data_IF_215657957589
#
_entry.id   IF_215657957589
#
_cell.length_a   1.000
_cell.length_b   1.000
_cell.length_c   1.000
_cell.angle_alpha   90.00
_cell.angle_beta   90.00
_cell.angle_gamma   90.00
#
_symmetry.space_group_name_H-M   'P 1'
#
loop_
_entity.id
_entity.type
_entity.pdbx_description
1 polymer ?
#
# COMPACT_ATOMS: atom_id res chain seq x y z
N UNK A 1 -22.64 33.98 25.56
CA UNK A 1 -22.92 33.39 24.83
C UNK A 1 -24.32 32.41 24.62
N UNK A 2 -24.24 31.54 25.95
CA UNK A 2 -25.45 30.60 25.76
C UNK A 2 -26.95 31.30 25.68
N UNK A 3 -26.62 32.38 25.92
CA UNK A 3 -28.63 32.92 25.43
C UNK A 3 -28.61 33.37 24.23
N UNK A 4 -27.58 34.00 23.36
CA UNK A 4 -28.28 34.18 22.09
C UNK A 4 -28.26 33.47 21.34
N UNK A 5 -27.85 32.27 21.10
CA UNK A 5 -28.35 31.16 20.83
C UNK A 5 -29.73 30.78 20.47
N UNK A 6 -30.43 31.01 21.74
CA UNK A 6 -31.79 30.78 22.06
C UNK A 6 -32.38 31.43 21.73
N UNK A 7 -32.64 32.91 21.45
CA UNK A 7 -32.95 33.44 20.89
C UNK A 7 -33.40 33.72 19.47
N UNK A 8 -32.03 33.52 19.24
CA UNK A 8 -32.22 33.76 17.33
C UNK A 8 -33.00 32.30 16.35
N UNK A 9 -33.49 31.29 17.43
CA UNK A 9 -34.18 30.80 16.59
C UNK A 9 -35.54 30.86 17.23
N UNK A 10 -36.00 31.31 17.65
CA UNK A 10 -37.65 32.22 18.18
C UNK A 10 -38.19 32.60 17.41
N UNK A 11 -37.34 33.55 16.37
CA UNK A 11 -37.97 34.57 15.47
C UNK A 11 -38.85 33.56 14.13
N UNK A 12 -39.71 33.82 13.88
CA UNK A 12 -40.70 33.03 12.80
C UNK A 12 -40.14 33.43 11.85
N UNK A 13 -39.68 34.61 11.46
CA UNK A 13 -39.06 35.23 10.19
C UNK A 13 -38.10 34.40 9.95
N UNK A 14 -37.20 34.11 10.86
CA UNK A 14 -35.85 33.66 10.40
C UNK A 14 -35.30 32.14 10.49
N UNK A 15 -37.06 31.17 11.03
CA UNK A 15 -36.99 30.30 10.68
C UNK A 15 -37.08 30.14 9.70
N UNK A 16 -38.36 30.68 8.97
CA UNK A 16 -38.80 30.65 7.65
C UNK A 16 -37.74 31.09 6.28
N UNK A 17 -36.78 31.74 6.86
CA UNK A 17 -35.81 32.50 6.19
C UNK A 17 -34.77 31.17 5.86
N UNK A 18 -34.62 30.41 6.94
CA UNK A 18 -33.96 29.09 6.95
C UNK A 18 -34.09 28.11 6.37
N UNK A 19 -35.55 27.55 6.60
CA UNK A 19 -36.37 26.59 5.72
C UNK A 19 -36.43 27.06 4.17
N UNK A 20 -36.39 28.54 3.71
CA UNK A 20 -35.84 29.01 2.62
C UNK A 20 -35.09 28.50 1.57
N UNK A 21 -33.45 28.93 2.38
CA UNK A 21 -32.41 28.56 1.93
C UNK A 21 -31.91 27.29 2.14
N UNK A 22 -32.72 26.70 2.81
CA UNK A 22 -32.43 24.85 2.92
C UNK A 22 -32.99 24.40 1.70
N UNK A 23 -34.54 24.90 1.74
CA UNK A 23 -34.94 24.57 0.26
C UNK A 23 -34.31 25.05 -1.03
N UNK A 24 -33.73 26.13 -0.91
CA UNK A 24 -32.84 26.73 -2.74
C UNK A 24 -31.70 26.10 -2.50
N UNK A 25 -31.01 25.40 -0.99
CA UNK A 25 -29.40 24.65 -1.91
C UNK A 25 -30.18 23.24 -2.11
N UNK A 26 -31.20 22.58 -1.30
CA UNK A 26 -31.63 21.01 -1.58
C UNK A 26 -32.23 21.25 -3.19
N UNK A 27 -32.70 22.40 -4.04
CA UNK A 27 -33.61 22.28 -4.98
C UNK A 27 -32.34 23.14 -5.88
N UNK A 28 -31.01 23.63 -5.33
CA UNK A 28 -29.95 24.11 -6.80
C UNK A 28 -29.24 22.90 -7.25
N UNK A 29 -28.86 23.10 -8.59
CA UNK A 29 -28.29 22.47 -9.26
C UNK A 29 -26.63 21.92 -9.00
N UNK A 30 -26.38 22.89 -8.18
CA UNK A 30 -25.19 22.82 -7.30
C UNK A 30 -25.21 21.80 -6.08
N UNK A 31 -26.39 22.09 -5.21
CA UNK A 31 -26.84 20.69 -4.70
C UNK A 31 -26.50 19.53 -4.59
N UNK A 32 -27.26 19.33 -5.92
CA UNK A 32 -27.18 18.03 -6.85
C UNK A 32 -26.60 17.70 -7.47
N UNK A 33 -25.07 18.75 -7.52
CA UNK A 33 -23.88 18.62 -8.07
C UNK A 33 -23.00 17.75 -6.93
N UNK A 34 -23.11 18.53 -5.76
CA UNK A 34 -22.35 18.27 -5.28
C UNK A 34 -22.67 17.08 -4.30
N UNK A 35 -23.59 16.37 -4.30
CA UNK A 35 -24.26 15.11 -3.79
C UNK A 35 -23.96 14.41 -5.19
N UNK A 36 -23.64 14.43 -6.40
CA UNK A 36 -23.10 13.43 -7.16
C UNK A 36 -21.56 13.10 -6.93
N UNK A 37 -21.29 14.27 -6.93
CA UNK A 37 -19.41 14.64 -6.60
C UNK A 37 -18.80 14.13 -4.85
N UNK A 38 -19.88 13.25 -4.81
CA UNK A 38 -18.72 13.03 -3.00
C UNK A 38 -18.67 11.24 -3.55
N UNK A 39 -17.73 10.89 -3.87
CA UNK A 39 -17.12 9.53 -3.59
C UNK A 39 -17.18 9.14 -2.93
N UNK A 40 -17.10 9.66 -1.96
CA UNK A 40 -17.28 9.15 0.23
C UNK A 40 -18.94 9.07 0.23
N UNK A 41 -19.90 9.96 -0.09
CA UNK A 41 -21.48 10.07 0.07
C UNK A 41 -21.48 8.36 0.39
N UNK A 42 -22.11 8.28 1.58
CA UNK A 42 -22.62 6.81 1.42
C UNK A 42 -23.44 6.06 0.52
N UNK A 43 -23.34 4.83 0.28
CA UNK A 43 -23.92 4.46 -0.79
C UNK A 43 -25.80 4.52 0.32
N UNK A 44 -26.16 5.34 0.55
CA UNK A 44 -26.83 5.08 1.80
C UNK A 44 -28.14 5.42 1.33
N UNK A 45 -28.45 5.34 0.31
CA UNK A 45 -29.80 4.78 -0.10
C UNK A 45 -29.95 3.65 -0.30
N UNK A 46 -28.73 3.11 -0.67
CA UNK A 46 -28.88 1.30 -0.90
C UNK A 46 -28.86 0.84 0.96
N UNK A 47 -28.92 0.03 1.46
CA UNK A 47 -29.15 -0.30 2.79
C UNK A 47 -28.34 -1.95 2.40
N UNK A 48 -27.97 -1.98 1.70
CA UNK A 48 -26.88 -3.78 0.96
C UNK A 48 -25.89 -3.06 0.99
N UNK A 49 -24.94 -4.20 1.30
CA UNK A 49 -23.36 -4.37 0.70
C UNK A 49 -23.44 -4.60 -0.30
N UNK A 50 -22.92 -3.81 -1.75
CA UNK A 50 -22.52 -4.30 -2.91
C UNK A 50 -21.97 -5.28 -2.93
N UNK A 51 -22.54 -6.50 -4.28
CA UNK A 51 -22.02 -7.53 -4.63
C UNK A 51 -20.69 -7.27 -5.02
N UNK A 52 -19.76 -8.00 -5.19
CA UNK A 52 -18.25 -7.92 -5.68
C UNK A 52 -18.51 -8.00 -7.27
N UNK A 53 -19.57 -8.11 -7.61
CA UNK A 53 -19.52 -8.16 -9.29
C UNK A 53 -19.90 -6.70 -9.66
N UNK A 54 -20.50 -5.93 -8.71
CA UNK A 54 -21.06 -4.34 -8.93
C UNK A 54 -19.82 -3.58 -8.93
N UNK A 55 -18.46 -3.96 -8.50
CA UNK A 55 -17.64 -3.57 -8.19
C UNK A 55 -17.03 -2.91 -9.36
N UNK A 56 -16.23 -1.80 -10.10
CA UNK A 56 -15.68 -1.60 -11.00
C UNK A 56 -14.14 -0.71 -10.77
N UNK A 57 -13.95 -0.34 -9.75
CA UNK A 57 -12.60 -0.27 -9.35
C UNK A 57 -11.78 -0.89 -8.06
N UNK A 58 -10.61 -0.56 -7.71
CA UNK A 58 -10.51 -0.59 -6.54
C UNK A 58 -10.42 0.28 -5.48
N UNK A 59 -11.02 1.00 -5.69
CA UNK A 59 -11.69 1.90 -4.58
C UNK A 59 -13.35 1.46 -4.22
N UNK A 60 -13.94 0.63 -5.19
CA UNK A 60 -15.07 0.44 -4.15
C UNK A 60 -15.20 -0.65 -3.20
N UNK A 61 -14.36 -1.56 -3.48
CA UNK A 61 -14.06 -2.21 -2.26
C UNK A 61 -13.78 -1.41 -0.25
N UNK A 62 -12.90 -0.09 -0.71
CA UNK A 62 -12.49 0.40 1.05
C UNK A 62 -13.62 0.34 1.23
N UNK A 63 -15.09 1.20 0.91
CA UNK A 63 -16.04 0.77 1.67
C UNK A 63 -16.70 0.12 2.66
N UNK A 64 -16.56 -1.24 1.47
CA UNK A 64 -17.17 -2.42 2.11
C UNK A 64 -16.26 -2.90 3.05
N UNK A 65 -15.01 -2.73 2.85
CA UNK A 65 -13.72 -3.22 3.81
C UNK A 65 -14.05 -2.05 5.28
N UNK A 66 -14.64 -1.04 5.10
CA UNK A 66 -14.98 -0.25 6.11
C UNK A 66 -15.96 -0.54 6.77
N UNK A 67 -16.64 -0.93 6.61
CA UNK A 67 -17.82 -1.88 6.99
C UNK A 67 -17.75 -2.76 7.63
N UNK A 68 -16.78 -3.96 6.94
CA UNK A 68 -16.83 -5.30 7.51
C UNK A 68 -15.98 -5.29 8.88
N UNK A 69 -14.97 -4.50 9.50
CA UNK A 69 -14.13 -4.60 10.48
C UNK A 69 -14.20 -3.36 11.20
N UNK A 70 -13.69 -3.86 12.61
CA UNK A 70 -13.62 -2.25 13.07
C UNK A 70 -13.25 -1.30 13.28
N UNK A 71 -13.26 -0.38 13.19
CA UNK A 71 -12.76 0.93 13.13
C UNK A 71 -11.05 1.37 12.98
N UNK A 72 -10.66 0.25 14.25
CA UNK A 72 -9.43 0.57 14.84
C UNK A 72 -8.40 -0.34 13.49
N UNK A 73 -9.02 -1.63 12.99
CA UNK A 73 -8.33 -2.53 11.90
C UNK A 73 -8.60 -1.70 10.63
N UNK A 74 -9.83 -0.80 9.97
CA UNK A 74 -9.98 0.09 9.37
C UNK A 74 -8.05 1.13 8.83
N UNK A 75 -8.36 1.69 10.16
CA UNK A 75 -7.50 3.16 10.82
C UNK A 75 -5.75 2.45 10.23
N UNK A 76 -5.63 1.08 10.76
CA UNK A 76 -4.49 0.51 10.63
C UNK A 76 -4.15 0.28 9.28
N UNK A 77 -4.99 -0.33 8.31
CA UNK A 77 -4.75 0.44 7.16
C UNK A 77 -4.61 1.43 6.33
N UNK A 78 -5.72 2.79 6.73
CA UNK A 78 -5.89 3.97 6.02
C UNK A 78 -5.17 4.98 6.34
N UNK A 79 -3.94 4.59 7.40
CA UNK A 79 -3.63 6.17 8.02
C UNK A 79 -2.49 6.12 7.07
N UNK A 80 -1.79 7.36 7.37
CA UNK A 80 0.00 7.26 6.95
C UNK A 80 0.43 7.90 8.29
N UNK A 81 1.96 8.16 7.61
CA UNK A 81 2.61 8.95 9.24
C UNK A 81 2.35 10.36 9.04
N UNK A 82 2.82 10.80 10.56
CA UNK A 82 2.17 12.35 10.93
C UNK A 82 1.25 13.50 10.23
N UNK A 83 1.00 13.94 9.60
CA UNK A 83 0.31 14.68 9.11
C UNK A 83 -0.87 14.50 7.68
N UNK A 84 -0.16 12.93 7.31
CA UNK A 84 -0.15 12.25 6.28
C UNK A 84 0.20 12.94 4.73
N UNK A 85 0.76 13.92 4.94
CA UNK A 85 1.52 14.42 3.59
C UNK A 85 1.79 13.57 2.66
N UNK A 86 2.65 13.20 2.78
CA UNK A 86 3.58 12.04 2.23
C UNK A 86 2.58 11.03 1.30
N UNK A 87 1.48 9.97 2.18
CA UNK A 87 0.18 9.57 1.63
C UNK A 87 -0.04 10.28 0.61
N UNK A 88 -0.70 11.13 1.07
CA UNK A 88 -1.43 12.30 0.01
C UNK A 88 -0.93 12.72 -1.38
N UNK A 89 0.49 12.57 -1.08
CA UNK A 89 1.52 13.25 -2.10
C UNK A 89 1.53 11.92 -2.93
N UNK A 90 1.51 10.48 -2.51
CA UNK A 90 1.63 9.21 -3.24
C UNK A 90 0.49 9.55 -4.45
N UNK A 91 -0.56 9.86 -3.60
CA UNK A 91 -1.28 9.97 -4.73
C UNK A 91 -1.46 10.97 -5.84
N UNK A 92 -1.34 12.36 -5.82
CA UNK A 92 -1.13 13.60 -6.46
C UNK A 92 -0.16 13.29 -7.36
N UNK A 93 0.90 12.72 -7.24
CA UNK A 93 1.54 12.58 -8.14
C UNK A 93 2.08 11.63 -9.64
N UNK A 94 0.47 10.94 -9.70
CA UNK A 94 0.01 10.20 -10.60
C UNK A 94 -1.04 11.21 -11.41
N UNK A 95 -1.72 12.36 -10.89
CA UNK A 95 -1.66 13.64 -11.88
C UNK A 95 -1.13 14.66 -12.72
N UNK A 96 0.37 14.16 -11.86
CA UNK A 96 1.54 14.81 -12.53
C UNK A 96 1.87 14.24 -14.02
N UNK A 97 1.46 12.98 -14.09
CA UNK A 97 1.71 11.68 -15.23
C UNK A 97 0.96 12.10 -16.05
N UNK A 98 0.64 12.45 -17.21
CA UNK A 98 -0.11 12.55 -18.46
C UNK A 98 0.20 11.27 -19.29
N UNK A 99 -0.73 10.45 -19.74
CA UNK A 99 -0.46 9.75 -20.81
C UNK A 99 -0.96 10.12 -22.32
N UNK A 100 0.22 9.43 -23.00
CA UNK A 100 -0.38 10.04 -24.31
C UNK A 100 -1.06 9.29 -25.41
N UNK A 101 -2.47 9.39 -25.09
CA UNK A 101 -3.34 8.51 -25.96
C UNK A 101 -2.59 8.45 -27.67
N UNK A 102 -2.50 7.95 -28.80
CA UNK A 102 -2.09 7.08 -29.81
C UNK A 102 -3.32 7.09 -30.79
N UNK A 103 -3.40 7.94 -31.87
CA UNK A 103 -4.28 7.61 -32.88
C UNK A 103 -3.98 6.44 -33.62
N UNK A 104 -2.83 5.08 -33.31
CA UNK A 104 -2.51 3.90 -33.45
C UNK A 104 -3.18 3.15 -32.52
N UNK A 105 -4.05 3.40 -31.68
CA UNK A 105 -4.64 2.38 -30.81
C UNK A 105 -5.15 0.82 -31.07
N UNK A 106 -4.84 0.09 -30.34
CA UNK A 106 -4.79 -1.37 -30.58
C UNK A 106 -5.86 -2.25 -30.36
N UNK A 107 -6.60 -2.78 -30.44
CA UNK A 107 -7.43 -4.13 -29.64
C UNK A 107 -6.99 -4.40 -28.58
N UNK A 108 -7.48 -4.15 -27.28
CA UNK A 108 -7.06 -5.22 -25.98
C UNK A 108 -6.79 -6.38 -25.97
N UNK A 109 -7.02 -7.16 -26.93
CA UNK A 109 -6.96 -8.51 -27.23
C UNK A 109 -5.38 -8.97 -27.91
N UNK A 110 -4.62 -7.41 -28.40
CA UNK A 110 -3.34 -7.85 -28.30
C UNK A 110 -2.48 -7.25 -27.94
N UNK A 111 -2.75 -7.19 -26.49
CA UNK A 111 -1.77 -6.29 -25.53
C UNK A 111 -1.89 -7.62 -24.76
N UNK A 112 -0.77 -7.69 -24.68
CA UNK A 112 0.51 -9.00 -24.09
C UNK A 112 1.68 -8.17 -23.13
N UNK A 113 1.54 -8.20 -21.93
CA UNK A 113 1.97 -7.46 -20.77
C UNK A 113 2.77 -8.61 -20.32
N UNK A 114 2.98 -9.74 -20.39
CA UNK A 114 3.68 -10.86 -19.91
C UNK A 114 5.36 -10.04 -19.62
N UNK A 115 5.94 -10.80 -18.72
CA UNK A 115 6.97 -10.27 -18.28
C UNK A 115 7.96 -12.08 -17.86
N UNK A 116 9.57 -11.44 -17.63
CA UNK A 116 10.17 -11.95 -16.31
C UNK A 116 10.66 -11.17 -15.52
N UNK A 117 10.72 -11.27 -14.13
CA UNK A 117 11.38 -11.16 -13.23
C UNK A 117 12.31 -12.10 -12.39
N UNK A 118 13.34 -11.67 -11.88
CA UNK A 118 13.94 -12.78 -11.07
C UNK A 118 13.88 -14.20 -11.45
N UNK A 119 13.69 -14.91 -12.48
CA UNK A 119 13.38 -15.58 -13.19
C UNK A 119 11.82 -16.53 -13.14
N UNK A 120 11.05 -15.76 -12.56
CA UNK A 120 9.42 -15.64 -12.33
C UNK A 120 8.97 -15.44 -13.97
N UNK A 121 8.09 -15.89 -14.09
CA UNK A 121 7.74 -15.53 -15.19
C UNK A 121 5.99 -15.37 -14.76
N UNK A 122 5.68 -13.92 -15.16
CA UNK A 122 4.50 -13.16 -14.73
C UNK A 122 3.35 -12.43 -16.15
N UNK A 123 2.46 -13.04 -15.83
CA UNK A 123 1.11 -12.38 -16.77
C UNK A 123 1.25 -11.32 -16.73
N UNK A 124 1.58 -10.05 -15.75
CA UNK A 124 1.29 -9.10 -15.77
C UNK A 124 2.71 -8.74 -14.58
N UNK A 125 3.44 -7.34 -15.11
CA UNK A 125 4.36 -7.06 -13.96
C UNK A 125 3.72 -6.00 -12.73
N UNK A 126 2.84 -6.95 -12.16
CA UNK A 126 1.90 -6.38 -10.82
C UNK A 126 2.40 -7.90 -10.23
N UNK A 127 2.62 -7.29 -8.47
CA UNK A 127 3.15 -7.92 -7.63
C UNK A 127 1.74 -7.34 -6.17
N UNK A 128 1.65 -8.33 -5.38
CA UNK A 128 1.37 -7.84 -3.96
C UNK A 128 2.47 -7.46 -3.07
N UNK A 129 2.25 -6.12 -2.64
CA UNK A 129 3.28 -5.47 -1.23
C UNK A 129 2.95 -6.45 0.07
N UNK A 130 4.08 -6.37 0.56
CA UNK A 130 4.37 -7.42 1.80
C UNK A 130 3.20 -6.30 2.80
N UNK A 131 2.55 -7.36 3.58
CA UNK A 131 1.67 -6.23 4.76
C UNK A 131 1.26 -6.88 6.05
N UNK A 132 1.50 -6.94 7.20
CA UNK A 132 1.25 -7.37 8.00
C UNK A 132 -0.54 -7.42 8.87
N UNK A 133 -0.75 -8.31 9.68
CA UNK A 133 -2.06 -7.91 10.12
C UNK A 133 -3.42 -7.92 9.50
N UNK A 134 -3.04 -9.17 8.34
CA UNK A 134 -4.31 -9.28 7.54
C UNK A 134 -5.61 -10.23 8.30
N UNK A 135 -4.98 -11.20 9.06
CA UNK A 135 -6.02 -12.08 9.71
C UNK A 135 -7.25 -10.57 10.93
N UNK A 136 -6.44 -9.89 11.03
CA UNK A 136 -7.44 -8.52 11.09
C UNK A 136 -8.12 -7.95 10.13
N UNK A 137 -8.18 -8.16 9.05
CA UNK A 137 -9.10 -7.50 7.94
C UNK A 137 -10.06 -8.72 7.66
N UNK A 138 -9.48 -10.06 7.60
CA UNK A 138 -10.55 -11.17 6.68
C UNK A 138 -9.70 -12.48 7.80
N UNK A 139 -10.60 -13.58 8.31
CA UNK A 139 -10.30 -14.69 8.58
C UNK A 139 -8.96 -15.40 8.09
N UNK A 140 -8.98 -15.57 6.51
CA UNK A 140 -8.44 -15.93 5.45
C UNK A 140 -6.91 -15.61 5.68
N UNK A 141 -6.86 -14.34 6.00
CA UNK A 141 -5.78 -13.89 6.38
C UNK A 141 -5.05 -13.70 5.25
N UNK A 142 -3.16 -13.64 5.51
CA UNK A 142 -2.19 -13.75 4.69
C UNK A 142 -2.46 -15.15 3.12
N UNK A 143 -3.24 -16.08 4.08
CA UNK A 143 -3.32 -17.27 3.50
C UNK A 143 -4.77 -16.86 2.11
N UNK A 144 -5.02 -16.27 2.50
CA UNK A 144 -6.27 -15.64 1.53
C UNK A 144 -6.11 -14.77 0.30
N UNK A 145 -5.19 -13.72 1.07
CA UNK A 145 -4.41 -12.80 0.27
C UNK A 145 -3.03 -13.25 -1.24
N UNK A 146 -2.70 -14.81 -0.31
CA UNK A 146 -1.70 -15.84 -1.43
C UNK A 146 -3.15 -16.54 -2.78
N UNK A 147 -3.98 -16.78 -1.96
CA UNK A 147 -5.30 -17.35 -3.13
C UNK A 147 -5.72 -17.07 -4.09
N UNK A 148 -5.72 -15.24 -3.59
CA UNK A 148 -6.36 -14.44 -4.53
C UNK A 148 -5.10 -13.99 -5.41
N UNK A 149 -3.84 -13.60 -4.93
CA UNK A 149 -2.90 -13.42 -5.44
C UNK A 149 -2.42 -14.47 -7.06
N UNK A 150 -2.32 -15.68 -6.45
CA UNK A 150 -2.35 -17.26 -7.09
C UNK A 150 -3.41 -17.05 -8.41
N UNK A 151 -4.58 -16.78 -8.31
CA UNK A 151 -5.64 -16.77 -9.06
C UNK A 151 -5.97 -15.42 -10.12
N UNK A 152 -4.64 -14.56 -9.45
CA UNK A 152 -4.87 -13.23 -10.60
C UNK A 152 -3.40 -13.67 -10.96
N UNK A 153 -2.95 -14.87 -11.24
CA UNK A 153 -1.32 -15.22 -11.50
C UNK A 153 -0.27 -14.36 -11.31
N UNK A 154 -0.44 -13.53 -9.86
CA UNK A 154 0.55 -12.89 -9.53
C UNK A 154 1.09 -13.50 -8.01
N UNK A 155 2.39 -12.13 -8.28
CA UNK A 155 3.51 -13.01 -7.52
C UNK A 155 2.38 -12.11 -5.97
N UNK A 156 3.07 -12.79 -5.00
CA UNK A 156 2.48 -12.40 -3.21
C UNK A 156 3.81 -12.06 -2.58
N UNK A 157 3.85 -11.23 -1.78
CA UNK A 157 5.12 -10.87 -1.32
C UNK A 157 4.63 -11.35 0.37
N UNK A 158 4.57 -11.93 0.85
CA UNK A 158 4.74 -12.60 2.02
C UNK A 158 5.30 -11.96 3.36
N UNK A 159 4.22 -10.84 4.38
CA UNK A 159 5.04 -10.27 5.48
C UNK A 159 5.64 -11.03 6.59
N UNK A 160 7.02 -10.95 6.99
CA UNK A 160 7.71 -11.51 8.00
C UNK A 160 6.98 -11.19 9.12
N UNK A 161 5.89 -10.49 9.86
CA UNK A 161 5.08 -9.96 11.00
C UNK A 161 3.45 -10.91 10.08
N UNK A 162 3.24 -11.87 9.73
CA UNK A 162 2.14 -12.05 9.02
C UNK A 162 1.40 -12.77 10.21
N UNK A 163 1.88 -13.68 10.92
CA UNK A 163 1.65 -14.68 11.84
C UNK A 163 1.61 -15.90 11.41
N UNK A 164 1.29 -15.92 9.78
CA UNK A 164 0.76 -17.20 9.15
C UNK A 164 2.13 -17.68 8.54
N UNK A 165 2.63 -18.48 8.25
CA UNK A 165 3.83 -19.56 7.66
C UNK A 165 3.75 -19.01 6.26
N UNK A 166 4.64 -19.31 5.27
CA UNK A 166 5.39 -19.51 4.18
C UNK A 166 4.78 -20.86 3.49
N UNK A 167 5.05 -22.16 4.49
CA UNK A 167 4.38 -23.16 4.20
C UNK A 167 3.01 -23.51 4.07
N UNK A 168 2.17 -22.98 5.02
CA UNK A 168 0.89 -22.75 5.05
C UNK A 168 0.31 -22.44 3.49
N UNK A 169 0.94 -21.47 3.37
CA UNK A 169 -0.03 -20.35 2.33
C UNK A 169 0.25 -21.17 0.57
N UNK A 170 1.87 -21.86 0.47
CA UNK A 170 2.00 -22.46 -0.62
C UNK A 170 0.81 -23.96 -0.43
N UNK A 171 0.68 -24.39 0.83
CA UNK A 171 -0.55 -25.67 0.68
C UNK A 171 -1.39 -25.38 0.45
N UNK A 172 -2.41 -24.04 0.61
CA UNK A 172 -3.58 -23.44 0.61
C UNK A 172 -3.89 -23.00 -1.12
N UNK A 173 -2.63 -22.86 -1.71
CA UNK A 173 -2.61 -22.34 -2.87
C UNK A 173 -1.46 -23.17 -4.15
N UNK A 174 -1.72 -24.49 -4.43
CA UNK A 174 -0.39 -25.14 -4.68
C UNK A 174 -0.15 -24.57 -6.78
N UNK A 175 0.81 -24.09 -6.80
CA UNK A 175 1.36 -23.13 -7.85
C UNK A 175 1.32 -21.96 -7.96
N UNK A 176 1.11 -21.09 -6.92
CA UNK A 176 1.33 -19.75 -6.39
C UNK A 176 3.05 -19.17 -6.29
N UNK A 177 3.12 -18.10 -6.59
CA UNK A 177 4.71 -17.78 -6.68
C UNK A 177 5.10 -17.05 -5.14
N UNK A 178 5.44 -17.51 -4.17
CA UNK A 178 5.58 -16.32 -3.15
C UNK A 178 7.13 -16.06 -2.77
N UNK A 179 7.06 -14.93 -2.50
CA UNK A 179 8.59 -13.93 -1.94
C UNK A 179 8.40 -13.97 -0.64
N UNK A 180 9.41 -13.73 0.37
CA UNK A 180 9.68 -13.81 1.77
C UNK A 180 10.14 -12.46 2.38
N UNK A 181 8.97 -11.63 3.02
CA UNK A 181 9.97 -10.52 3.39
C UNK A 181 9.91 -10.41 5.14
N UNK A 182 11.71 -9.89 4.93
CA UNK A 182 12.11 -9.76 6.40
C UNK A 182 12.21 -8.05 7.03
N UNK A 183 12.65 -7.90 8.18
CA UNK A 183 12.81 -6.69 8.89
C UNK A 183 14.55 -6.96 9.31
N UNK A 184 15.35 -5.85 9.24
CA UNK A 184 16.50 -6.44 9.78
C UNK A 184 16.14 -6.69 11.37
N UNK A 185 16.87 -7.53 12.12
CA UNK A 185 17.16 -7.81 13.19
C UNK A 185 18.78 -7.84 13.89
N UNK A 186 18.72 -7.49 15.10
CA UNK A 186 19.96 -7.32 15.61
C UNK A 186 20.77 -8.13 16.12
N UNK A 187 19.73 -9.62 15.98
CA UNK A 187 20.74 -10.53 15.99
C UNK A 187 20.83 -11.21 14.82
N UNK A 188 21.95 -11.89 14.38
CA UNK A 188 22.51 -11.94 13.27
C UNK A 188 22.09 -13.68 13.01
N UNK A 189 21.95 -14.44 14.42
CA UNK A 189 21.91 -15.74 14.74
C UNK A 189 20.01 -15.95 14.38
N UNK A 190 19.19 -15.06 14.61
CA UNK A 190 17.99 -14.74 14.32
C UNK A 190 17.89 -14.74 13.50
N UNK A 191 18.49 -14.00 12.40
CA UNK A 191 18.16 -13.42 10.90
C UNK A 191 18.31 -14.52 10.26
N UNK A 192 19.68 -15.38 10.27
CA UNK A 192 20.03 -16.46 9.60
C UNK A 192 19.02 -17.46 9.64
N UNK A 193 18.59 -17.85 11.12
CA UNK A 193 17.41 -18.54 11.56
C UNK A 193 16.01 -18.21 10.29
N UNK A 194 15.56 -17.35 10.39
CA UNK A 194 14.23 -16.63 9.72
C UNK A 194 14.42 -16.75 8.31
N UNK A 195 15.54 -16.12 7.81
CA UNK A 195 16.07 -16.69 6.14
C UNK A 195 15.80 -17.89 5.82
N UNK A 196 16.80 -18.58 6.34
CA UNK A 196 17.01 -19.91 6.02
C UNK A 196 15.60 -20.71 5.59
N UNK A 197 14.69 -20.71 7.37
CA UNK A 197 13.31 -20.95 7.39
C UNK A 197 11.81 -20.57 6.28
N UNK A 198 12.19 -19.37 5.61
CA UNK A 198 11.52 -18.81 4.71
C UNK A 198 12.31 -19.23 3.27
N UNK A 199 13.01 -19.16 3.31
CA UNK A 199 13.59 -19.99 1.65
C UNK A 199 13.40 -21.61 1.38
N UNK A 200 13.74 -22.07 2.81
CA UNK A 200 13.57 -23.62 2.87
C UNK A 200 12.10 -24.08 3.05
N UNK A 201 11.17 -23.03 3.22
CA UNK A 201 9.67 -23.37 3.31
C UNK A 201 9.23 -23.11 1.66
N UNK A 202 10.33 -22.64 0.46
CA UNK A 202 10.01 -22.26 -0.70
C UNK A 202 9.52 -20.98 -1.34
N UNK A 203 10.03 -20.26 -0.35
CA UNK A 203 9.96 -18.63 -1.09
C UNK A 203 11.40 -18.58 -1.98
N UNK A 204 10.42 -17.45 -3.13
CA UNK A 204 11.57 -17.43 -4.23
C UNK A 204 12.67 -16.15 -4.70
N UNK A 205 12.14 -15.71 -3.47
CA UNK A 205 13.06 -14.24 -3.19
C UNK A 205 12.75 -13.89 -1.55
N UNK A 206 14.12 -13.06 -1.25
CA UNK A 206 13.84 -12.42 -0.07
C UNK A 206 14.28 -10.52 -0.26
N UNK A 207 12.68 -10.00 0.30
CA UNK A 207 12.39 -9.02 0.05
C UNK A 207 12.94 -8.00 1.77
N UNK A 208 14.06 -7.31 2.11
CA UNK A 208 14.52 -6.61 3.01
C UNK A 208 13.57 -5.22 2.81
N UNK A 209 13.06 -5.04 4.14
CA UNK A 209 12.30 -4.21 4.39
C UNK A 209 13.02 -3.37 5.42
N UNK A 210 13.79 -1.78 4.63
CA UNK A 210 14.57 -0.30 5.21
C UNK A 210 13.54 0.79 5.97
N UNK A 211 12.60 0.98 5.22
CA UNK A 211 11.84 2.35 5.62
C UNK A 211 11.07 2.54 6.38
N UNK A 212 10.95 0.96 7.24
CA UNK A 212 10.12 1.62 8.65
C UNK A 212 11.23 1.54 10.09
N UNK A 213 12.21 2.27 9.94
CA UNK A 213 13.22 2.38 11.02
C UNK A 213 13.43 3.25 12.34
N UNK A 214 12.92 4.69 11.33
CA UNK A 214 13.14 6.19 12.01
C UNK A 214 11.37 6.76 12.76
N UNK A 215 10.65 5.92 12.29
CA UNK A 215 9.31 6.90 12.94
C UNK A 215 8.12 6.05 12.74
N UNK A 216 6.81 6.43 13.86
CA UNK A 216 5.88 5.76 14.40
C UNK A 216 4.94 6.70 14.55
N UNK A 217 5.26 8.14 14.22
CA UNK A 217 4.14 8.77 14.74
C UNK A 217 2.67 8.65 14.12
N UNK A 218 2.00 7.87 14.58
CA UNK A 218 1.13 7.63 13.68
C UNK A 218 -0.23 8.52 13.76
N UNK A 219 -0.58 9.62 13.57
CA UNK A 219 -1.30 10.87 14.16
C UNK A 219 -2.75 10.76 14.09
N UNK A 220 -3.18 9.98 13.22
CA UNK A 220 -4.88 9.80 12.48
C UNK A 220 -5.44 9.01 13.44
N UNK A 221 -4.33 7.73 13.49
CA UNK A 221 -4.62 6.91 14.35
C UNK A 221 -4.58 6.78 15.52
N UNK A 222 -3.67 7.66 16.30
CA UNK A 222 -3.42 8.66 17.64
C UNK A 222 -4.51 9.30 18.24
N UNK A 223 -5.07 9.93 17.01
CA UNK A 223 -6.42 11.21 17.43
C UNK A 223 -7.39 9.99 17.24
N UNK A 224 -7.75 9.09 16.94
CA UNK A 224 -9.34 8.18 16.69
C UNK A 224 -9.27 7.52 17.66
N UNK A 225 -7.85 6.64 18.54
CA UNK A 225 -8.06 6.25 19.23
C UNK A 225 -8.04 6.59 20.93
N UNK A 226 -7.71 8.15 20.80
CA UNK A 226 -8.10 8.87 22.08
C UNK A 226 -9.12 8.80 22.73
N UNK A 227 -10.16 8.87 22.21
CA UNK A 227 -11.85 8.93 22.38
C UNK A 227 -12.14 7.25 22.97
N UNK A 228 -11.50 6.69 22.65
CA UNK A 228 -11.27 5.03 23.34
C UNK A 228 -10.52 4.43 24.02
N UNK A 229 -10.62 4.32 25.04
CA UNK A 229 -9.56 4.16 25.86
C UNK A 229 -8.59 3.05 25.40
N UNK A 230 -7.26 3.56 24.99
CA UNK A 230 -6.08 2.99 24.07
C UNK A 230 -5.81 2.02 24.72
N UNK A 231 -6.54 0.77 25.31
CA UNK A 231 -6.21 -0.50 25.69
C UNK A 231 -5.80 -1.40 24.91
N UNK A 232 -4.69 -1.06 24.27
CA UNK A 232 -4.50 -2.51 22.77
C UNK A 232 -3.19 -1.62 22.45
N UNK A 233 -2.02 -2.41 22.55
CA UNK A 233 -0.37 -2.67 21.91
C UNK A 233 -0.93 -2.38 20.33
N UNK A 234 0.30 -1.70 20.26
CA UNK A 234 0.65 -1.73 18.57
C UNK A 234 0.48 -2.50 17.57
N UNK A 235 -0.74 -2.64 16.85
CA UNK A 235 -0.88 -3.82 16.23
C UNK A 235 -0.05 -4.08 15.02
N UNK A 236 0.97 -3.53 14.85
CA UNK A 236 2.07 -3.96 14.25
C UNK A 236 2.84 -5.03 14.64
N UNK A 237 2.26 -5.99 14.49
CA UNK A 237 3.28 -7.26 13.98
C UNK A 237 2.78 -8.27 15.51
N UNK A 238 2.30 -9.44 15.61
CA UNK A 238 2.25 -10.79 16.34
C UNK A 238 3.45 -11.00 17.08
N UNK A 239 3.84 -10.25 18.07
CA UNK A 239 4.88 -10.54 18.70
C UNK A 239 4.31 -10.11 20.67
N UNK A 240 4.17 -10.73 21.30
CA UNK A 240 3.69 -11.40 22.72
C UNK A 240 3.00 -9.97 22.83
N UNK A 241 2.06 -9.43 23.11
CA UNK A 241 0.76 -8.38 23.13
C UNK A 241 0.90 -7.93 24.67
N UNK A 242 1.16 -8.87 25.53
CA UNK A 242 1.69 -8.11 26.96
C UNK A 242 3.02 -7.88 26.95
N UNK A 243 4.18 -8.04 26.14
CA UNK A 243 5.73 -7.46 26.30
C UNK A 243 5.45 -6.20 25.91
N UNK A 244 4.67 -5.58 24.52
CA UNK A 244 4.22 -4.48 23.62
C UNK A 244 3.59 -3.46 24.98
N UNK A 245 2.37 -4.23 25.65
CA UNK A 245 1.80 -3.81 26.66
C UNK A 245 2.36 -3.32 28.12
N UNK A 246 3.64 -3.85 28.24
CA UNK A 246 4.51 -3.82 29.08
C UNK A 246 5.33 -3.04 29.18
N UNK A 247 6.05 -2.67 27.80
CA UNK A 247 6.89 -1.42 27.44
C UNK A 247 6.10 -0.27 26.94
N UNK A 248 5.15 -0.48 26.57
CA UNK A 248 3.90 0.89 26.59
C UNK A 248 3.87 1.49 27.89
N UNK A 249 3.42 0.10 28.92
CA UNK A 249 3.21 0.83 30.53
C UNK A 249 4.65 1.79 30.62
N UNK A 250 5.88 1.51 30.35
CA UNK A 250 7.11 1.64 31.44
C UNK A 250 7.07 3.02 30.34
N UNK A 251 6.60 3.23 28.74
CA UNK A 251 7.75 4.30 28.57
C UNK A 251 6.54 5.45 28.67
N UNK A 252 4.89 4.72 29.31
CA UNK A 252 3.69 6.05 29.94
C UNK A 252 4.35 6.63 31.37
N UNK A 253 5.14 5.85 31.67
CA UNK A 253 5.43 6.26 33.13
C UNK A 253 6.61 6.94 33.36
N UNK A 254 7.46 7.58 32.39
CA UNK A 254 8.49 8.65 32.78
C UNK A 254 7.44 9.70 32.32
N UNK A 255 7.34 10.73 33.48
CA UNK A 255 7.03 12.25 32.83
C UNK A 255 8.39 13.52 32.73
N UNK A 256 9.40 12.61 32.78
CA UNK A 256 10.70 13.27 32.10
C UNK A 256 11.10 13.53 30.93
N UNK A 257 10.59 12.95 30.10
CA UNK A 257 10.26 12.70 28.61
C UNK A 257 8.95 13.43 27.72
N UNK A 258 9.24 14.79 27.89
CA UNK A 258 7.88 15.31 26.88
C UNK A 258 7.28 14.89 25.76
N UNK A 259 6.45 13.57 25.72
CA UNK A 259 5.55 13.45 24.22
C UNK A 259 6.19 12.00 23.81
N UNK A 260 7.02 11.37 24.92
CA UNK A 260 7.50 10.33 25.30
C UNK A 260 6.68 8.54 24.76
N UNK A 261 5.54 9.02 24.90
CA UNK A 261 4.22 8.38 24.18
C UNK A 261 3.96 8.61 22.89
N UNK A 262 4.53 9.78 22.09
CA UNK A 262 3.79 10.15 20.85
C UNK A 262 4.96 9.99 19.70
N UNK A 263 6.53 9.26 20.47
CA UNK A 263 7.97 9.35 19.35
C UNK A 263 8.06 8.05 20.17
N UNK A 264 7.72 6.84 18.75
CA UNK A 264 8.50 5.24 18.64
C UNK A 264 9.78 5.08 18.14
N UNK A 265 10.44 5.82 18.60
CA UNK A 265 11.93 5.33 17.75
C UNK A 265 12.36 3.95 18.24
N UNK A 266 12.39 2.34 17.25
CA UNK A 266 12.44 1.30 18.08
C UNK A 266 13.81 1.03 17.60
N UNK A 267 14.97 0.97 18.93
CA UNK A 267 15.96 0.64 18.51
C UNK A 267 16.52 -0.52 18.54
N UNK A 268 15.60 -1.45 17.90
CA UNK A 268 15.69 -2.64 17.11
C UNK A 268 15.62 -2.47 15.88
N UNK A 269 14.68 -1.31 15.64
CA UNK A 269 14.27 -1.28 14.16
C UNK A 269 15.76 -0.23 13.41
N UNK A 270 16.48 0.63 14.57
CA UNK A 270 17.42 1.31 14.21
C UNK A 270 18.49 0.37 13.60
N UNK A 271 18.82 -0.66 14.35
CA UNK A 271 20.05 -1.09 13.89
C UNK A 271 19.60 -2.02 12.77
N UNK A 272 20.35 -0.90 11.21
CA UNK A 272 20.18 -0.83 9.94
C UNK A 272 21.54 -0.24 9.16
N UNK A 273 22.60 -1.14 8.86
CA UNK A 273 23.82 -0.95 8.14
C UNK A 273 23.42 -1.50 6.62
N UNK A 274 24.38 -0.38 5.86
CA UNK A 274 24.13 -1.56 4.23
C UNK A 274 25.42 -2.94 4.41
N UNK A 275 25.91 -3.05 5.60
CA UNK A 275 26.59 -4.28 5.81
C UNK A 275 26.06 -5.21 6.60
N UNK A 276 24.34 -4.86 6.71
CA UNK A 276 23.14 -5.78 6.77
C UNK A 276 22.94 -6.85 5.75
N UNK A 277 23.12 -6.04 4.81
CA UNK A 277 23.18 -7.15 3.55
C UNK A 277 23.79 -7.52 2.95
N UNK A 278 24.88 -7.39 3.47
CA UNK A 278 26.25 -8.15 3.03
C UNK A 278 25.71 -9.53 3.87
N UNK A 279 25.47 -9.42 5.28
CA UNK A 279 25.01 -10.19 6.55
C UNK A 279 23.68 -11.27 5.39
N UNK A 280 22.79 -10.87 5.02
CA UNK A 280 22.34 -11.57 4.67
C UNK A 280 22.19 -12.37 3.43
N UNK A 281 22.95 -11.76 2.04
CA UNK A 281 23.60 -12.29 1.28
C UNK A 281 24.56 -13.52 1.57
N UNK A 282 25.14 -13.58 2.51
CA UNK A 282 25.74 -14.83 3.26
C UNK A 282 25.06 -15.96 2.94
N UNK A 283 23.88 -15.74 4.05
CA UNK A 283 23.01 -16.42 4.24
C UNK A 283 21.87 -17.10 3.29
N UNK A 284 21.23 -15.71 2.30
CA UNK A 284 20.74 -16.08 1.30
C UNK A 284 20.85 -16.91 0.14
N UNK A 285 20.63 -17.97 -0.39
CA UNK A 285 20.90 -18.74 -1.94
C UNK A 285 20.44 -18.12 -3.03
N UNK A 286 18.81 -17.56 -2.74
CA UNK A 286 18.16 -17.31 -3.54
C UNK A 286 18.08 -15.60 -4.20
N UNK A 287 17.53 -15.14 -4.49
CA UNK A 287 17.49 -13.55 -4.90
C UNK A 287 16.95 -12.67 -3.88
N UNK A 288 17.87 -11.36 -3.92
CA UNK A 288 17.77 -10.77 -2.20
C UNK A 288 17.05 -9.00 -3.06
N UNK A 289 15.77 -8.26 -2.91
CA UNK A 289 15.47 -7.58 -3.13
C UNK A 289 15.66 -6.41 -1.79
N UNK A 290 16.34 -5.21 -2.00
CA UNK A 290 15.94 -4.10 -0.82
C UNK A 290 15.02 -3.46 -1.47
N UNK A 291 13.35 -3.37 -0.43
CA UNK A 291 12.19 -2.49 -0.35
C UNK A 291 12.66 -1.07 0.78
N UNK A 292 12.22 -0.04 0.24
CA UNK A 292 12.63 1.43 0.71
C UNK A 292 13.23 2.41 0.59
N UNK A 293 13.59 2.09 -1.32
CA UNK A 293 14.68 2.86 -1.21
C UNK A 293 14.24 4.24 -1.69
N UNK A 294 14.13 5.53 -1.38
CA UNK A 294 13.92 7.04 -2.31
C UNK A 294 15.19 7.61 -2.63
N UNK A 295 16.31 7.16 -2.30
CA UNK A 295 16.92 8.38 -2.74
C UNK A 295 18.01 7.28 -3.97
N UNK A 296 18.60 7.87 -4.71
CA UNK A 296 19.77 7.42 -6.26
C UNK A 296 20.78 6.44 -5.58
N UNK A 297 21.42 7.67 -4.45
CA UNK A 297 22.79 6.41 -3.94
C UNK A 297 22.79 5.07 -2.91
N UNK A 298 21.20 5.44 -2.27
CA UNK A 298 20.86 3.76 -2.01
C UNK A 298 21.08 3.01 -2.06
N UNK A 299 20.14 3.48 -4.05
CA UNK A 299 19.80 2.21 -5.31
C UNK A 299 21.45 1.88 -5.31
N UNK A 300 22.40 3.03 -5.58
CA UNK A 300 23.50 2.56 -5.54
C UNK A 300 24.53 1.54 -4.97
N UNK A 301 24.10 1.97 -3.67
CA UNK A 301 24.86 1.06 -2.45
C UNK A 301 23.73 -0.48 -2.27
N UNK A 302 22.50 -0.43 -2.51
CA UNK A 302 22.03 -1.62 -2.71
C UNK A 302 22.55 -2.87 -3.75
N UNK A 303 23.06 -2.20 -4.91
CA UNK A 303 23.75 -3.16 -5.63
C UNK A 303 25.07 -3.24 -5.32
N UNK A 304 25.78 -2.07 -4.85
CA UNK A 304 27.47 -2.56 -4.28
C UNK A 304 27.37 -3.68 -3.30
N UNK A 305 26.51 -3.31 -2.17
CA UNK A 305 25.97 -4.62 -1.57
C UNK A 305 25.26 -6.65 -1.96
N UNK A 306 25.29 -6.10 -3.23
CA UNK A 306 25.14 -7.45 -3.89
C UNK A 306 23.30 -7.73 -3.59
N UNK A 307 22.67 -6.41 -3.89
CA UNK A 307 21.29 -6.89 -3.94
C UNK A 307 20.89 -7.44 -5.45
N UNK A 308 19.63 -8.43 -5.75
CA UNK A 308 19.37 -8.51 -7.44
C UNK A 308 18.38 -7.86 -7.81
N UNK A 309 17.97 -6.67 -6.84
CA UNK A 309 16.47 -5.87 -7.44
C UNK A 309 16.38 -5.07 -5.69
N UNK A 310 15.46 -3.90 -6.31
CA UNK A 310 14.91 -2.52 -5.18
C UNK A 310 13.63 -2.51 -5.45
N UNK A 311 12.98 -2.11 -4.55
CA UNK A 311 11.14 -1.87 -4.55
C UNK A 311 11.58 -0.12 -4.08
N UNK A 312 11.67 0.88 -4.87
CA UNK A 312 11.23 2.36 -4.75
C UNK A 312 9.73 2.26 -3.86
N UNK A 313 9.91 2.59 -2.68
CA UNK A 313 9.05 2.64 -1.58
C UNK A 313 9.26 3.55 -0.56
N UNK A 314 7.75 3.97 0.20
CA UNK A 314 8.29 4.91 0.81
C UNK A 314 7.00 4.46 1.78
N UNK A 315 6.88 3.37 2.22
CA UNK A 315 5.45 1.96 3.06
C UNK A 315 4.16 2.89 2.69
N UNK A 316 4.38 3.46 1.42
CA UNK A 316 2.75 3.65 1.40
C UNK A 316 2.93 5.41 2.26
N UNK A 317 3.71 5.90 2.48
CA UNK A 317 3.93 7.10 3.19
C UNK A 317 3.47 7.17 4.65
N UNK A 318 3.80 5.94 5.42
CA UNK A 318 3.95 5.22 6.70
C UNK A 318 5.79 5.34 7.43
N UNK A 319 6.41 5.43 6.62
CA UNK A 319 8.15 5.75 7.03
C UNK A 319 8.17 6.59 7.12
N UNK A 320 7.95 8.19 6.92
CA UNK A 320 8.27 9.38 7.19
C UNK A 320 7.67 10.43 6.65
N UNK A 321 7.19 11.83 6.82
CA UNK A 321 6.44 12.37 6.55
C UNK A 321 6.84 13.56 5.72
N UNK A 322 6.16 14.57 4.91
CA UNK A 322 7.15 15.52 3.93
C UNK A 322 8.27 14.52 2.72
N UNK A 323 8.35 13.43 2.59
CA UNK A 323 9.13 13.15 1.87
C UNK A 323 8.64 13.44 0.58
N UNK A 324 9.29 12.78 -0.69
CA UNK A 324 8.67 12.96 -2.20
C UNK A 324 7.88 11.49 -2.45
N UNK A 325 7.13 11.80 -3.38
CA UNK A 325 6.58 10.50 -3.60
C UNK A 325 7.25 9.42 -4.31
N UNK A 326 6.69 7.86 -4.12
CA UNK A 326 8.27 6.99 -5.33
C UNK A 326 7.62 7.22 -6.55
N UNK A 327 6.30 7.80 -7.15
CA UNK A 327 6.57 8.17 -8.66
C UNK A 327 7.67 8.95 -8.80
N UNK A 328 7.81 9.96 -8.43
CA UNK A 328 8.93 11.32 -8.03
C UNK A 328 10.33 11.01 -8.49
N UNK A 329 10.44 10.37 -7.73
CA UNK A 329 11.76 9.72 -7.34
C UNK A 329 12.42 8.80 -8.16
N UNK A 330 11.34 7.98 -8.84
CA UNK A 330 11.45 6.39 -10.20
C UNK A 330 12.74 6.86 -11.19
N UNK A 331 12.47 8.42 -11.60
CA UNK A 331 13.52 8.01 -12.96
C UNK A 331 14.67 8.44 -12.99
N UNK A 332 15.07 9.20 -11.43
CA UNK A 332 16.26 9.36 -10.82
C UNK A 332 16.96 7.74 -10.57
N UNK A 333 16.36 7.43 -10.27
CA UNK A 333 16.77 5.77 -9.17
C UNK A 333 16.88 5.05 -10.49
N UNK A 334 15.92 4.88 -11.54
CA UNK A 334 16.27 4.12 -12.93
C UNK A 334 17.58 4.70 -13.37
N UNK A 335 17.93 5.60 -13.70
CA UNK A 335 18.85 6.40 -13.75
C UNK A 335 20.30 6.08 -13.47
N UNK A 336 19.90 5.93 -11.90
CA UNK A 336 21.30 5.50 -11.18
C UNK A 336 21.08 4.28 -11.11
N UNK A 337 20.43 3.49 -11.39
CA UNK A 337 20.34 2.04 -11.36
C UNK A 337 21.08 1.72 -12.86
N UNK A 338 20.82 2.30 -13.85
CA UNK A 338 21.17 2.08 -15.32
C UNK A 338 20.98 0.60 -15.91
N UNK A 339 19.69 -0.18 -15.53
CA UNK A 339 19.88 -1.12 -16.00
C UNK A 339 20.57 -2.29 -15.02
N UNK A 340 21.21 -2.54 -13.94
CA UNK A 340 21.92 -3.53 -13.20
C UNK A 340 20.79 -4.32 -12.69
N UNK A 341 19.87 -3.65 -12.36
CA UNK A 341 18.79 -4.83 -11.39
C UNK A 341 17.96 -4.07 -11.76
N UNK A 342 16.92 -5.43 -11.78
CA UNK A 342 15.39 -4.94 -11.94
C UNK A 342 14.72 -3.43 -10.48
N UNK A 343 14.29 -2.63 -11.16
CA UNK A 343 13.59 -1.60 -10.37
C UNK A 343 12.18 -1.77 -10.09
N UNK A 344 11.36 -2.24 -8.91
CA UNK A 344 10.07 -2.07 -8.95
C UNK A 344 10.11 -0.94 -7.70
N UNK A 345 8.22 -0.87 -7.73
CA UNK A 345 7.90 0.45 -7.10
C UNK A 345 6.69 -0.02 -5.86
N UNK A 346 6.06 0.44 -5.42
CA UNK A 346 5.01 0.53 -4.92
C UNK A 346 4.95 2.01 -3.91
N UNK A 347 3.58 2.23 -3.61
CA UNK A 347 2.69 3.36 -2.55
C UNK A 347 1.89 4.06 -3.82
N UNK A 348 1.02 4.24 -3.53
CA UNK A 348 -0.43 5.24 -3.64
C UNK A 348 -1.26 4.16 -4.95
N UNK A 349 -0.37 2.93 -5.59
CA UNK A 349 -1.20 2.78 -6.88
C UNK A 349 -2.62 2.09 -6.37
N UNK A 350 -3.60 2.48 -7.26
CA UNK A 350 -4.87 1.79 -6.81
C UNK A 350 -5.57 1.67 -8.81
N UNK A 351 -4.84 2.13 -10.05
CA UNK A 351 -5.57 1.83 -10.92
C UNK A 351 -4.68 1.21 -11.62
N UNK A 352 -5.02 0.69 -12.88
CA UNK A 352 -4.14 -0.29 -14.23
C UNK A 352 -3.04 1.20 -14.72
N UNK A 353 -3.98 2.33 -15.08
CA UNK A 353 -3.00 3.79 -15.26
C UNK A 353 -1.88 3.95 -14.55
N UNK A 354 -1.90 3.78 -13.19
CA UNK A 354 -1.45 3.97 -12.23
C UNK A 354 -0.07 3.42 -12.26
N UNK A 355 -0.04 1.87 -12.96
CA UNK A 355 0.74 1.17 -13.21
C UNK A 355 1.51 1.14 -14.45
N UNK A 356 0.81 1.59 -15.16
CA UNK A 356 0.82 1.95 -16.79
C UNK A 356 2.46 3.31 -16.64
N UNK A 357 1.73 4.35 -15.97
CA UNK A 357 2.58 5.42 -15.64
C UNK A 357 4.05 4.98 -15.04
N UNK A 358 4.16 4.22 -13.86
CA UNK A 358 5.46 3.53 -13.30
C UNK A 358 5.96 2.60 -14.14
N UNK A 359 5.43 1.81 -15.21
CA UNK A 359 6.07 1.21 -16.58
C UNK A 359 6.70 1.95 -17.35
N UNK A 360 5.73 3.16 -18.05
CA UNK A 360 6.64 4.17 -18.33
C UNK A 360 7.64 4.67 -18.16
N UNK A 361 7.68 5.19 -17.06
CA UNK A 361 9.33 5.70 -16.08
C UNK A 361 10.39 4.99 -15.50
N UNK A 362 10.54 3.47 -16.13
CA UNK A 362 11.25 2.37 -16.11
C UNK A 362 11.02 1.66 -15.18
N UNK A 363 9.98 1.10 -13.96
CA UNK A 363 9.95 0.56 -13.56
C UNK A 363 9.76 -1.06 -14.06
N UNK A 364 10.13 -2.01 -13.38
CA UNK A 364 9.72 -3.62 -14.33
C UNK A 364 9.00 -4.29 -13.25
N UNK A 365 8.70 -3.74 -12.41
CA UNK A 365 7.33 -4.40 -11.65
C UNK A 365 6.75 -3.59 -10.75
N UNK A 366 5.40 -3.12 -10.05
CA UNK A 366 4.47 -2.62 -9.26
C UNK A 366 3.94 -3.27 -8.32
N UNK A 367 4.03 -3.06 -6.71
CA UNK A 367 3.28 -3.95 -5.65
C UNK A 367 2.51 -3.28 -5.23
N UNK A 368 1.22 -4.21 -5.44
CA UNK A 368 -0.29 -3.16 -4.41
C UNK A 368 -0.24 -3.16 -2.75
N UNK A 369 -0.19 -1.87 -2.42
CA UNK A 369 -0.43 -2.62 -0.85
C UNK A 369 -2.02 -2.67 -0.35
N UNK A 370 -2.56 -1.28 -0.12
CA UNK A 370 -3.75 -0.79 0.58
C UNK A 370 -4.89 -1.53 -0.34
N UNK A 371 -5.05 -1.87 -1.96
CA UNK A 371 -5.94 -1.67 -2.74
C UNK A 371 -5.61 -3.26 -2.49
N UNK A 372 -5.09 -3.96 -2.26
CA UNK A 372 -5.14 -5.93 -2.18
C UNK A 372 -5.54 -6.14 -0.49
N UNK A 373 -5.43 -5.13 -0.02
CA UNK A 373 -6.19 -5.15 1.79
C UNK A 373 -7.48 -4.75 1.36
N UNK A 374 -8.21 -4.12 0.89
CA UNK A 374 -8.94 -3.81 0.78
C UNK A 374 -10.21 -4.81 -0.17
N UNK A 375 -9.62 -5.15 -0.77
CA UNK A 375 -10.04 -6.75 -1.53
C UNK A 375 -10.10 -7.86 -0.77
N UNK A 376 -9.32 -7.86 0.47
CA UNK A 376 -9.20 -9.06 1.07
C UNK A 376 -10.31 -8.75 2.19
N UNK A 377 -10.37 -7.71 2.87
CA UNK A 377 -11.12 -7.42 4.20
C UNK A 377 -13.01 -7.18 3.79
N UNK A 378 -13.19 -6.76 2.19
CA UNK A 378 -14.10 -6.74 1.37
C UNK A 378 -14.72 -8.24 1.46
N UNK A 379 -14.22 -9.05 0.90
CA UNK A 379 -14.75 -10.28 0.05
C UNK A 379 -13.57 -11.44 0.47
N UNK A 380 -12.69 -11.33 1.18
CA UNK A 380 -11.89 -12.63 1.24
C UNK A 380 -10.92 -12.66 0.12
N UNK A 381 -10.38 -13.69 -0.06
CA UNK A 381 -9.44 -14.19 -0.97
C UNK A 381 -10.36 -13.86 -2.30
N UNK A 382 -11.43 -13.96 -2.57
CA UNK A 382 -12.07 -14.03 -4.24
C UNK A 382 -12.02 -12.24 -4.39
N UNK A 383 -12.31 -11.27 -3.01
CA UNK A 383 -11.92 -9.62 -3.45
C UNK A 383 -10.70 -9.63 -3.49
N UNK A 384 -9.73 -9.86 -3.20
CA UNK A 384 -8.48 -9.87 -3.55
C UNK A 384 -8.05 -9.95 -4.76
N UNK A 385 -8.84 -11.13 -5.31
CA UNK A 385 -8.10 -11.80 -6.64
C UNK A 385 -9.36 -10.70 -7.96
N UNK A 386 -10.35 -10.23 -7.40
CA UNK A 386 -11.05 -9.57 -8.21
C UNK A 386 -10.67 -7.99 -8.45
N UNK A 387 -10.16 -7.53 -7.05
CA UNK A 387 -8.90 -6.01 -7.35
C UNK A 387 -7.69 -6.21 -8.28
N UNK A 388 -7.09 -7.01 -8.05
CA UNK A 388 -6.18 -7.48 -9.43
C UNK A 388 -6.81 -7.92 -10.33
N UNK A 389 -7.86 -8.25 -10.57
CA UNK A 389 -8.51 -8.24 -12.31
C UNK A 389 -8.23 -7.15 -12.94
N UNK A 390 -9.33 -6.20 -11.74
CA UNK A 390 -10.22 -4.83 -12.20
C UNK A 390 -8.90 -4.45 -12.62
N UNK A 391 -7.32 -4.13 -11.88
CA UNK A 391 -6.37 -3.44 -11.95
C UNK A 391 -5.36 -3.45 -13.58
N UNK A 392 -5.60 -5.12 -13.62
CA UNK A 392 -4.81 -5.79 -14.70
C UNK A 392 -5.43 -5.14 -16.27
N UNK A 393 -7.03 -5.21 -15.71
CA UNK A 393 -7.84 -5.06 -16.62
C UNK A 393 -7.76 -3.69 -17.48
N UNK A 394 -7.73 -2.67 -16.41
CA UNK A 394 -7.68 -1.48 -16.35
C UNK A 394 -5.86 -1.43 -17.63
N UNK A 395 -5.18 -1.75 -16.77
CA UNK A 395 -3.50 -2.17 -17.67
C UNK A 395 -3.68 -2.09 -18.99
N UNK A 396 -4.65 -3.16 -19.42
CA UNK A 396 -4.60 -3.71 -20.82
C UNK A 396 -5.53 -2.60 -21.43
N UNK A 397 -6.15 -1.97 -20.95
CA UNK A 397 -7.05 -0.95 -21.55
C UNK A 397 -6.51 0.57 -21.66
N UNK A 398 -5.70 0.52 -21.18
CA UNK A 398 -4.59 1.86 -20.85
C UNK A 398 -3.71 1.67 -22.06
N UNK A 399 -2.45 0.57 -22.36
CA UNK A 399 -1.61 0.00 -23.22
C UNK A 399 -2.26 -0.34 -24.58
N UNK A 400 -3.84 -0.40 -24.75
CA UNK A 400 -4.36 -0.39 -25.93
C UNK A 400 -4.43 1.10 -26.18
N UNK A 401 -5.01 1.59 -25.34
CA UNK A 401 -5.48 3.11 -25.72
C UNK A 401 -4.00 4.00 -26.12
N UNK A 402 -2.69 3.35 -25.48
CA UNK A 402 -1.49 4.26 -26.02
C UNK A 402 -1.11 3.27 -26.97
N UNK A 403 -1.67 2.32 -27.86
CA UNK A 403 -1.23 1.62 -29.02
C UNK A 403 0.09 0.68 -28.64
N UNK A 404 0.20 0.04 -27.31
CA UNK A 404 1.67 -0.76 -26.50
C UNK A 404 0.68 -2.35 -26.71
N UNK A 405 1.53 -2.88 -27.65
CA UNK A 405 0.88 -4.36 -27.80
C UNK A 405 1.78 -5.26 -26.68
N UNK A 406 2.79 -4.47 -25.98
CA UNK A 406 3.89 -5.21 -25.22
C UNK A 406 4.37 -4.53 -24.91
N UNK A 407 5.31 -5.06 -23.50
CA UNK A 407 5.65 -4.63 -22.15
C UNK A 407 6.83 -3.65 -22.40
N UNK A 408 7.23 -3.89 -23.67
CA UNK A 408 8.85 -3.12 -24.01
C UNK A 408 7.98 -1.43 -24.99
N UNK A 409 7.16 -1.99 -25.36
CA UNK A 409 6.31 -0.29 -25.87
C UNK A 409 6.38 0.75 -25.29
N UNK A 410 5.63 0.00 -23.94
CA UNK A 410 5.75 1.04 -22.57
C UNK A 410 6.56 1.53 -22.29
N UNK A 411 6.86 2.77 -22.48
CA UNK A 411 8.45 3.52 -21.95
C UNK A 411 8.02 4.95 -22.06
N UNK A 412 9.15 5.64 -21.72
CA UNK A 412 9.16 7.18 -21.79
C UNK A 412 8.20 8.27 -22.75
N UNK A 413 8.30 7.83 -24.09
CA UNK A 413 7.36 8.52 -25.10
C UNK A 413 5.61 8.20 -24.72
N UNK A 414 5.45 7.58 -24.56
CA UNK A 414 4.24 7.07 -23.79
C UNK A 414 3.70 8.15 -22.55
N UNK A 415 4.17 8.49 -21.95
CA UNK A 415 4.01 9.76 -20.97
C UNK A 415 5.06 10.99 -21.10
N UNK A 416 3.75 12.23 -20.67
CA UNK A 416 4.40 13.05 -20.03
C UNK A 416 4.80 13.52 -18.79
N UNK A 417 5.23 13.77 -18.16
CA UNK A 417 5.44 14.47 -16.60
C UNK A 417 5.80 15.46 -16.69
N UNK A 418 5.04 16.33 -16.07
CA UNK A 418 4.81 17.07 -15.14
C UNK A 418 5.18 17.92 -13.56
N UNK A 419 6.52 17.00 -13.18
CA UNK A 419 6.84 17.32 -12.05
C UNK A 419 7.58 18.49 -11.68
N UNK A 420 7.32 18.94 -10.70
CA UNK A 420 7.63 20.63 -10.16
C UNK A 420 8.88 20.33 -9.15
#
# INVERSE_FOLDING_TARGET
>A
MADIEKTWLKSPARRKALVRMAGFMAASPIGAAMAQLDPTAPLSEVRRVPGMREMQTAFDFEPVFKGNVLASIYETTAHGDGSEFNMRRNRQAFDWVDIVPTRAAIPASQVDLSSELLGVKMKFPILVSPSSGQNGLHPEGQVGMFKGATAASMVDILSGASGQSVTEALKAAPGGTMWGQHYPNENLATMQRVLEGIEGAGAGCIVVTVDQQASVYERTLMIRHLGGRAEGGSVSGGGNAAAAAAAQRAAAGDPSVPGSVRYRVSDRRLWYTWDYIDAVRKVVKGKVLVKGIVDPEDAKLAIAHGADGIIVSNHGGRSMDYGPSTLEVLPEIVAAVRGRIPVLIDSGFRRGADVFKALALGARGVCLGRAARWGLGAYGSPGAQRVFEIIQQELIQTAAAAGCAKLSDINKTTVRTNFV
#
